data_IF_285030534783
#
_entry.id   IF_285030534783
#
_cell.length_a   1.000
_cell.length_b   1.000
_cell.length_c   1.000
_cell.angle_alpha   90.00
_cell.angle_beta   90.00
_cell.angle_gamma   90.00
#
_symmetry.space_group_name_H-M   'P 1'
#
loop_
_entity.id
_entity.type
_entity.pdbx_description
1 polymer ?
#
# COMPACT_ATOMS: atom_id res chain seq x y z
N UNK A 1 14.32 -13.58 8.51
CA UNK A 1 13.74 -12.75 7.08
C UNK A 1 15.52 -12.70 6.37
N UNK A 2 15.99 -11.05 7.27
CA UNK A 2 17.23 -10.61 6.89
C UNK A 2 18.41 -12.10 6.68
N UNK A 3 18.62 -12.94 7.48
CA UNK A 3 19.25 -13.85 7.34
C UNK A 3 19.24 -14.35 5.77
N UNK A 4 17.66 -14.84 5.56
CA UNK A 4 17.09 -15.86 4.11
C UNK A 4 17.71 -14.63 3.16
N UNK A 5 17.81 -13.54 3.38
CA UNK A 5 17.97 -12.59 2.01
C UNK A 5 19.31 -12.46 1.83
N UNK A 6 20.22 -12.79 2.66
CA UNK A 6 22.15 -12.96 2.69
C UNK A 6 21.91 -13.99 2.59
N UNK A 7 21.22 -15.10 2.33
CA UNK A 7 21.55 -16.51 1.56
C UNK A 7 21.01 -16.04 -0.02
N UNK A 8 20.12 -15.40 -0.36
CA UNK A 8 19.70 -15.41 -1.53
C UNK A 8 21.18 -14.73 -2.46
N UNK A 9 21.72 -13.66 -1.70
CA UNK A 9 23.22 -12.79 -2.14
C UNK A 9 24.10 -14.61 -2.27
N UNK A 10 23.92 -15.31 -1.48
CA UNK A 10 25.08 -16.84 -1.78
C UNK A 10 24.84 -17.56 -2.78
N UNK A 11 23.28 -17.30 -3.31
CA UNK A 11 22.61 -18.37 -4.76
C UNK A 11 23.54 -17.93 -5.37
N UNK A 12 23.32 -16.02 -5.63
CA UNK A 12 23.77 -15.51 -6.87
C UNK A 12 25.18 -15.38 -6.73
N UNK A 13 25.59 -15.50 -5.96
CA UNK A 13 27.30 -15.61 -5.79
C UNK A 13 27.74 -16.64 -6.41
N UNK A 14 27.20 -18.41 -6.14
CA UNK A 14 27.18 -19.19 -7.04
C UNK A 14 26.53 -19.69 -8.17
N UNK A 15 25.55 -18.68 -8.68
CA UNK A 15 25.08 -19.52 -9.98
C UNK A 15 25.76 -18.35 -11.11
N UNK A 16 26.36 -17.52 -10.55
CA UNK A 16 27.07 -15.65 -11.12
C UNK A 16 26.29 -15.02 -11.87
N UNK A 17 24.88 -14.47 -10.88
CA UNK A 17 23.86 -13.88 -10.99
C UNK A 17 24.43 -12.68 -11.36
N UNK A 18 25.86 -12.10 -10.14
CA UNK A 18 26.49 -11.21 -10.40
C UNK A 18 27.01 -10.42 -11.49
N UNK A 19 27.58 -11.20 -12.17
CA UNK A 19 28.00 -11.49 -13.90
C UNK A 19 27.02 -10.94 -14.62
N UNK A 20 25.19 -10.85 -14.60
CA UNK A 20 24.44 -10.66 -15.45
C UNK A 20 24.51 -8.70 -15.94
N UNK A 21 25.65 -7.97 -14.98
CA UNK A 21 25.52 -6.89 -15.22
C UNK A 21 24.24 -5.88 -15.04
N UNK A 22 23.17 -6.83 -14.01
CA UNK A 22 21.88 -6.07 -13.57
C UNK A 22 22.31 -4.89 -12.65
N UNK A 23 21.29 -3.83 -12.75
CA UNK A 23 21.46 -3.13 -11.26
C UNK A 23 21.53 -3.74 -9.86
N UNK A 24 22.25 -3.26 -9.01
CA UNK A 24 22.37 -3.88 -8.01
C UNK A 24 20.52 -4.29 -7.55
N UNK A 25 19.90 -3.42 -7.38
CA UNK A 25 18.48 -3.09 -6.67
C UNK A 25 17.49 -4.22 -7.18
N UNK A 26 17.77 -4.96 -8.36
CA UNK A 26 17.09 -5.95 -9.04
C UNK A 26 18.48 -7.45 -8.47
N UNK A 27 19.36 -7.42 -8.05
CA UNK A 27 19.68 -8.66 -6.91
C UNK A 27 18.91 -8.37 -5.63
N UNK A 28 18.79 -6.70 -4.95
CA UNK A 28 18.30 -7.33 -4.09
C UNK A 28 16.75 -7.54 -3.97
N UNK A 29 16.21 -7.67 -5.07
CA UNK A 29 14.70 -7.75 -5.27
C UNK A 29 14.66 -9.39 -5.62
N UNK A 30 15.53 -9.91 -5.95
CA UNK A 30 15.93 -11.19 -6.11
C UNK A 30 16.22 -11.90 -4.74
N UNK A 31 17.11 -11.30 -3.99
CA UNK A 31 17.86 -11.62 -2.24
C UNK A 31 16.33 -11.57 -1.57
N UNK A 32 15.36 -10.72 -1.67
CA UNK A 32 13.86 -10.49 -0.81
C UNK A 32 13.09 -11.34 -1.19
N UNK A 33 13.16 -12.00 -2.44
CA UNK A 33 12.32 -13.02 -2.99
C UNK A 33 12.44 -14.28 -2.39
N UNK A 34 13.92 -14.54 -2.37
CA UNK A 34 14.36 -15.88 -1.88
C UNK A 34 14.17 -16.17 -0.37
N UNK A 35 14.24 -14.78 0.26
CA UNK A 35 14.10 -14.73 1.56
C UNK A 35 12.22 -15.16 1.63
N UNK A 36 11.53 -14.80 0.88
CA UNK A 36 9.83 -14.55 1.16
C UNK A 36 9.37 -15.86 0.63
N UNK A 37 10.56 -16.87 -0.19
CA UNK A 37 10.60 -17.97 -0.43
C UNK A 37 10.83 -19.46 0.44
N UNK A 38 11.78 -19.01 1.46
CA UNK A 38 12.14 -19.62 2.56
C UNK A 38 11.18 -19.56 3.90
N UNK A 39 10.44 -18.26 3.95
CA UNK A 39 9.37 -18.18 5.10
C UNK A 39 8.32 -18.75 4.68
N UNK A 40 8.06 -18.72 3.67
CA UNK A 40 6.60 -19.57 3.37
C UNK A 40 7.03 -20.80 3.80
N UNK A 41 8.48 -21.35 3.49
CA UNK A 41 8.93 -22.90 3.65
C UNK A 41 8.60 -23.09 5.50
N UNK A 42 9.33 -22.04 6.15
CA UNK A 42 9.10 -21.90 7.26
C UNK A 42 7.90 -22.28 8.00
N UNK A 43 7.63 -21.06 7.76
CA UNK A 43 5.78 -21.24 7.93
C UNK A 43 4.84 -22.32 7.49
N UNK A 44 5.38 -23.54 6.80
CA UNK A 44 4.57 -24.49 6.40
C UNK A 44 5.11 -25.91 7.25
N UNK A 45 6.04 -25.42 8.01
CA UNK A 45 6.80 -26.27 8.98
C UNK A 45 7.70 -27.11 8.65
N UNK A 46 8.37 -27.18 7.14
CA UNK A 46 9.61 -27.81 6.28
C UNK A 46 10.69 -27.31 6.97
N UNK A 47 11.06 -26.59 7.88
CA UNK A 47 12.22 -26.02 8.21
C UNK A 47 12.36 -26.63 10.05
N UNK A 48 12.89 -27.46 10.17
CA UNK A 48 13.18 -28.00 11.38
C UNK A 48 13.87 -26.90 12.46
N UNK A 49 13.16 -27.41 13.62
CA UNK A 49 13.80 -26.33 15.12
C UNK A 49 13.47 -24.74 14.74
N UNK A 50 12.74 -24.50 13.70
CA UNK A 50 11.98 -23.05 13.33
C UNK A 50 10.37 -23.23 13.58
N UNK A 51 9.93 -22.52 14.25
CA UNK A 51 8.53 -21.87 13.94
C UNK A 51 8.53 -20.88 13.82
N UNK A 52 7.53 -20.71 12.63
CA UNK A 52 7.21 -19.54 11.60
C UNK A 52 5.64 -19.43 12.16
N UNK A 53 4.80 -18.07 12.60
CA UNK A 53 3.54 -17.71 12.55
C UNK A 53 3.27 -16.70 11.58
N UNK A 54 2.12 -15.97 11.96
CA UNK A 54 2.02 -15.16 10.98
C UNK A 54 2.31 -14.02 11.46
N UNK A 55 2.45 -13.59 12.87
CA UNK A 55 3.77 -12.70 13.48
C UNK A 55 4.64 -12.78 13.33
N UNK A 56 5.34 -13.98 13.00
CA UNK A 56 6.70 -13.91 12.93
C UNK A 56 6.95 -13.13 11.28
N UNK A 57 5.73 -13.48 10.08
CA UNK A 57 5.34 -13.42 8.68
C UNK A 57 5.81 -11.75 8.72
N UNK A 58 4.97 -11.52 9.61
CA UNK A 58 4.92 -9.90 9.93
C UNK A 58 5.78 -9.12 10.33
N UNK A 59 6.48 -9.55 11.37
CA UNK A 59 7.91 -8.74 11.89
C UNK A 59 8.64 -9.01 10.41
N UNK A 60 8.50 -9.98 10.13
CA UNK A 60 9.64 -10.19 8.91
C UNK A 60 9.51 -8.81 7.82
N UNK A 61 8.62 -8.59 7.37
CA UNK A 61 7.97 -7.69 6.20
C UNK A 61 8.72 -6.46 7.18
N UNK A 62 8.55 -6.08 8.70
CA UNK A 62 8.82 -4.97 9.21
C UNK A 62 10.15 -4.91 9.48
N UNK A 63 10.73 -6.39 9.44
CA UNK A 63 12.47 -5.92 9.82
C UNK A 63 12.69 -5.61 7.84
N UNK A 64 12.35 -5.79 7.17
CA UNK A 64 12.72 -5.89 5.24
C UNK A 64 12.43 -4.23 5.59
N UNK A 65 10.97 -3.52 6.30
CA UNK A 65 10.56 -2.12 5.74
C UNK A 65 11.90 -1.17 6.63
N UNK A 66 12.17 -2.04 7.91
CA UNK A 66 13.50 -1.53 8.84
C UNK A 66 14.85 -1.28 8.46
N UNK A 67 15.34 -1.84 7.19
CA UNK A 67 16.06 -1.51 6.73
C UNK A 67 15.89 -1.34 5.12
N UNK A 68 15.19 -0.53 4.63
CA UNK A 68 15.25 0.13 3.49
C UNK A 68 15.92 0.82 3.38
N UNK A 69 16.20 2.30 1.96
CA UNK A 69 16.98 2.96 1.80
C UNK A 69 16.05 3.89 1.94
N UNK A 70 17.03 5.21 2.72
CA UNK A 70 16.51 6.12 3.04
C UNK A 70 15.93 6.81 1.65
N UNK A 71 14.57 7.64 1.72
CA UNK A 71 13.88 8.52 0.51
C UNK A 71 15.17 9.47 0.19
N UNK A 72 14.82 9.39 -1.45
CA UNK A 72 16.08 10.33 -2.34
C UNK A 72 17.14 9.24 -2.38
N UNK A 73 17.54 8.04 -1.93
CA UNK A 73 18.22 6.71 -2.87
C UNK A 73 17.83 6.59 -3.61
N UNK A 74 18.41 6.81 -4.98
CA UNK A 74 18.30 6.05 -6.43
C UNK A 74 18.50 4.50 -6.31
N UNK A 75 17.55 4.38 -6.99
CA UNK A 75 17.61 2.42 -7.33
C UNK A 75 19.22 2.24 -8.06
N UNK A 76 19.76 3.08 -9.04
CA UNK A 76 21.21 3.10 -8.93
C UNK A 76 22.03 3.06 -8.62
N UNK A 77 21.95 3.54 -7.19
CA UNK A 77 22.95 3.82 -6.43
C UNK A 77 23.49 2.27 -6.08
N UNK A 78 24.67 1.92 -6.17
CA UNK A 78 25.48 0.90 -5.54
C UNK A 78 25.41 0.66 -4.14
N UNK A 79 24.63 -0.32 -3.70
CA UNK A 79 24.29 -0.95 -2.75
C UNK A 79 22.96 -0.29 -2.49
N UNK A 80 22.20 -0.09 -3.11
CA UNK A 80 20.71 0.45 -2.90
C UNK A 80 19.92 -0.82 -2.65
N UNK A 81 19.38 -1.00 -1.70
CA UNK A 81 18.36 -2.22 -1.03
C UNK A 81 16.61 -1.85 -1.65
N UNK A 82 16.62 -0.35 -2.14
CA UNK A 82 14.96 0.01 -2.41
C UNK A 82 14.43 0.50 -1.36
N UNK A 83 13.09 0.70 -2.06
CA UNK A 83 11.66 1.23 -1.13
C UNK A 83 11.24 0.11 -0.58
N UNK A 84 10.67 0.03 0.94
CA UNK A 84 9.86 -0.62 1.44
C UNK A 84 9.13 -1.34 0.71
N UNK A 85 8.48 -0.89 -0.28
CA UNK A 85 7.01 -1.32 -1.10
C UNK A 85 7.75 -2.12 -1.90
N UNK A 86 8.97 -1.88 -2.47
CA UNK A 86 9.69 -2.97 -3.67
C UNK A 86 10.08 -4.16 -3.01
N UNK A 87 10.31 -3.74 -1.96
CA UNK A 87 11.12 -4.83 -0.67
C UNK A 87 10.17 -5.82 -0.53
N UNK A 88 9.19 -5.36 0.31
CA UNK A 88 8.19 -6.06 0.78
C UNK A 88 7.51 -7.03 -0.47
N UNK A 89 6.97 -6.22 -1.87
CA UNK A 89 6.89 -7.24 -2.86
C UNK A 89 7.42 -8.06 -3.23
N UNK A 90 8.88 -7.80 -3.74
CA UNK A 90 9.62 -9.05 -4.25
C UNK A 90 9.99 -10.04 -2.59
N UNK A 91 9.17 -10.09 -1.55
CA UNK A 91 9.44 -10.99 -0.17
C UNK A 91 8.32 -11.70 -0.61
N UNK A 92 6.85 -10.82 -0.95
CA UNK A 92 5.51 -11.56 -1.24
C UNK A 92 5.64 -12.26 -2.48
N UNK A 93 6.13 -12.06 -3.29
CA UNK A 93 6.03 -12.08 -4.84
C UNK A 93 7.02 -13.98 -4.56
N UNK A 94 8.55 -14.18 -4.03
CA UNK A 94 9.21 -15.72 -3.40
C UNK A 94 7.82 -16.32 -2.29
N UNK A 95 7.34 -15.51 -1.57
CA UNK A 95 6.13 -16.38 -0.28
C UNK A 95 5.51 -17.27 -0.90
N UNK A 96 4.25 -16.37 -1.64
CA UNK A 96 3.15 -16.99 -2.80
C UNK A 96 3.72 -18.07 -3.76
N UNK A 97 4.80 -17.47 -4.56
CA UNK A 97 5.06 -18.16 -5.84
C UNK A 97 6.49 -19.09 -5.68
N UNK A 98 6.70 -19.47 -4.62
CA UNK A 98 7.82 -20.06 -4.41
C UNK A 98 9.52 -19.51 -4.83
N UNK A 99 10.36 -20.49 -4.71
CA UNK A 99 11.82 -20.05 -5.45
C UNK A 99 12.04 -20.25 -6.82
N UNK A 100 10.92 -20.87 -7.35
CA UNK A 100 10.82 -20.58 -9.17
C UNK A 100 10.61 -18.82 -9.87
N UNK A 101 9.96 -18.37 -9.21
CA UNK A 101 9.85 -16.62 -9.64
C UNK A 101 11.39 -16.36 -9.67
N UNK A 102 11.45 -16.55 -8.38
CA UNK A 102 12.56 -15.53 -7.86
C UNK A 102 13.53 -15.93 -8.97
N UNK A 103 13.95 -17.24 -9.32
CA UNK A 103 14.87 -17.37 -10.85
C UNK A 103 14.45 -16.22 -11.51
N UNK A 104 13.40 -15.97 -12.21
CA UNK A 104 12.84 -15.02 -13.01
C UNK A 104 13.50 -13.77 -12.76
N UNK A 105 13.54 -13.26 -11.91
CA UNK A 105 13.46 -11.49 -11.63
C UNK A 105 14.84 -10.81 -12.23
N UNK A 106 15.77 -12.03 -12.45
CA UNK A 106 17.38 -10.91 -13.47
C UNK A 106 16.45 -11.06 -14.78
N UNK A 107 15.78 -11.58 -14.82
CA UNK A 107 15.38 -11.50 -17.01
C UNK A 107 13.99 -10.63 -16.65
N UNK A 108 13.30 -10.80 -15.29
CA UNK A 108 11.83 -10.02 -15.72
C UNK A 108 11.81 -9.57 -14.10
N UNK A 109 12.78 -8.17 -13.69
CA UNK A 109 12.08 -7.93 -12.41
C UNK A 109 11.12 -7.37 -11.81
N UNK A 110 10.33 -7.12 -10.82
CA UNK A 110 9.05 -6.66 -10.49
C UNK A 110 8.85 -5.17 -10.65
N UNK A 111 8.20 -4.52 -11.27
CA UNK A 111 8.22 -3.13 -11.47
C UNK A 111 8.55 -2.24 -9.81
N UNK A 112 9.77 -0.83 -10.38
CA UNK A 112 9.98 -0.51 -9.39
C UNK A 112 9.19 0.82 -9.15
N UNK A 113 8.87 1.50 -7.65
CA UNK A 113 8.08 2.31 -7.35
C UNK A 113 8.80 3.57 -6.96
N UNK A 114 8.44 5.06 -7.93
CA UNK A 114 9.82 6.20 -7.21
C UNK A 114 10.01 5.80 -5.72
N UNK A 115 11.59 6.01 -5.97
CA UNK A 115 11.98 6.06 -4.29
C UNK A 115 13.08 7.79 -4.14
N UNK A 116 13.28 8.38 -4.99
CA UNK A 116 13.72 9.60 -5.40
C UNK A 116 12.90 10.46 -5.83
N UNK A 117 12.86 11.89 -5.26
CA UNK A 117 12.23 13.08 -6.15
C UNK A 117 12.92 13.60 -7.16
N UNK A 118 11.67 13.37 -8.15
CA UNK A 118 12.57 13.45 -9.81
C UNK A 118 13.05 15.09 -9.92
N UNK A 119 13.90 15.38 -10.45
CA UNK A 119 14.59 16.66 -10.50
C UNK A 119 13.75 17.91 -11.37
N UNK A 120 12.33 17.04 -12.04
CA UNK A 120 11.54 18.29 -12.54
C UNK A 120 10.10 19.21 -12.06
N UNK A 121 10.55 18.18 -10.41
CA UNK A 121 9.73 18.87 -9.46
C UNK A 121 10.35 19.06 -8.33
N UNK A 122 11.47 19.51 -8.56
CA UNK A 122 12.28 20.14 -7.38
C UNK A 122 12.04 21.81 -7.16
N UNK A 123 10.88 21.91 -6.18
CA UNK A 123 10.72 23.10 -5.81
C UNK A 123 11.65 22.67 -4.13
N UNK A 124 12.87 23.52 -3.82
CA UNK A 124 13.55 22.98 -2.51
C UNK A 124 12.33 23.33 -1.17
N UNK A 125 11.10 23.47 -1.21
CA UNK A 125 10.13 23.30 -0.65
C UNK A 125 8.73 22.47 -0.22
N UNK A 126 8.90 22.00 -1.99
CA UNK A 126 8.23 20.82 -1.95
C UNK A 126 9.35 19.22 -1.87
N UNK A 127 10.13 19.13 -0.90
CA UNK A 127 11.11 18.34 -0.48
C UNK A 127 10.38 17.93 1.35
N UNK A 128 9.24 18.62 1.21
CA UNK A 128 8.58 18.35 2.69
C UNK A 128 7.91 16.97 2.10
N UNK A 129 8.41 15.86 2.55
CA UNK A 129 7.81 14.59 2.34
C UNK A 129 6.00 14.06 3.02
N UNK A 130 5.55 15.21 3.92
CA UNK A 130 4.45 14.69 3.47
C UNK A 130 3.57 16.42 3.64
N UNK A 131 2.30 15.85 3.03
CA UNK A 131 1.42 17.20 3.11
C UNK A 131 0.91 17.58 4.39
N UNK A 132 0.48 18.83 4.79
CA UNK A 132 -0.01 19.30 6.22
C UNK A 132 -0.73 18.03 7.00
N UNK A 133 -1.36 18.11 7.77
CA UNK A 133 -2.33 16.97 8.77
C UNK A 133 -4.05 17.90 8.25
N UNK A 134 -3.57 19.01 8.72
CA UNK A 134 -4.58 19.99 8.48
C UNK A 134 -4.69 21.06 7.63
N UNK A 135 -5.73 21.83 6.99
CA UNK A 135 -5.69 22.79 6.02
C UNK A 135 -5.13 23.80 7.25
N UNK A 136 -4.26 24.89 6.90
CA UNK A 136 -3.78 25.99 7.10
C UNK A 136 -4.09 27.38 6.53
N UNK A 137 -4.16 28.38 7.43
CA UNK A 137 -4.90 29.65 6.61
C UNK A 137 -4.02 30.37 5.41
N UNK A 138 -4.09 31.35 4.52
CA UNK A 138 -4.78 31.85 3.43
C UNK A 138 -3.83 31.35 2.10
N UNK A 139 -2.42 31.42 3.06
CA UNK A 139 -1.22 30.94 2.16
C UNK A 139 -0.62 29.94 2.48
N UNK A 140 -1.19 29.21 2.96
CA UNK A 140 -0.47 27.73 2.94
C UNK A 140 -1.77 26.53 1.78
N UNK A 141 -0.77 25.27 1.47
CA UNK A 141 -1.58 24.61 0.70
C UNK A 141 -2.28 23.85 1.86
N UNK A 142 -3.16 23.52 1.05
CA UNK A 142 -4.41 22.35 1.15
C UNK A 142 -3.78 21.40 2.28
N UNK A 143 -4.79 20.42 3.05
CA UNK A 143 -4.56 19.54 4.00
C UNK A 143 -4.62 18.36 3.24
N UNK A 144 -4.39 17.40 4.10
CA UNK A 144 -4.04 16.31 3.20
C UNK A 144 -5.14 14.84 3.34
N UNK A 145 -6.50 15.75 3.70
CA UNK A 145 -8.11 15.32 4.42
C UNK A 145 -8.72 16.14 2.78
N UNK A 146 -8.51 17.04 2.85
CA UNK A 146 -8.96 18.20 1.37
C UNK A 146 -7.72 17.39 0.02
N UNK A 147 -6.70 17.70 0.23
CA UNK A 147 -6.03 16.72 -1.35
C UNK A 147 -6.37 15.36 -1.45
N UNK A 148 -6.45 14.52 -0.77
CA UNK A 148 -6.96 12.96 -1.10
C UNK A 148 -8.69 13.16 -1.44
N UNK A 149 -9.54 14.03 -0.54
CA UNK A 149 -10.90 13.92 -1.07
C UNK A 149 -11.00 14.38 -2.37
N UNK A 150 -10.08 15.39 -2.54
CA UNK A 150 -10.83 15.79 -3.61
C UNK A 150 -10.23 15.33 -5.33
N UNK A 151 -9.13 14.44 -4.78
CA UNK A 151 -8.54 13.30 -5.83
C UNK A 151 -9.65 12.60 -6.10
N UNK A 152 -10.09 11.90 -4.36
CA UNK A 152 -11.34 10.41 -4.76
C UNK A 152 -12.53 10.84 -5.26
N UNK A 153 -12.96 12.17 -5.25
CA UNK A 153 -13.95 12.66 -5.80
C UNK A 153 -14.04 12.88 -6.98
N UNK A 154 -12.82 12.70 -7.70
CA UNK A 154 -12.26 12.87 -9.24
C UNK A 154 -12.58 11.84 -9.92
N UNK A 155 -11.60 10.40 -8.94
CA UNK A 155 -11.42 9.13 -9.76
C UNK A 155 -12.66 8.27 -9.91
N UNK A 156 -13.39 8.58 -8.68
CA UNK A 156 -14.28 7.49 -8.28
C UNK A 156 -15.61 7.62 -9.38
N UNK A 157 -16.14 8.70 -9.60
CA UNK A 157 -16.64 9.27 -10.90
C UNK A 157 -16.57 8.59 -12.19
N UNK A 158 -15.56 8.87 -12.39
CA UNK A 158 -14.96 8.16 -13.88
C UNK A 158 -14.73 6.90 -13.83
N UNK A 159 -14.58 5.90 -12.44
CA UNK A 159 -14.56 4.66 -12.47
C UNK A 159 -16.02 4.12 -13.04
N UNK A 160 -17.23 5.17 -12.29
CA UNK A 160 -18.62 4.68 -12.38
C UNK A 160 -19.31 4.78 -13.45
N UNK A 161 -18.01 5.44 -14.43
CA UNK A 161 -19.21 5.90 -15.65
C UNK A 161 -19.55 4.95 -16.76
N UNK A 162 -18.98 3.83 -16.61
CA UNK A 162 -19.42 2.31 -17.04
C UNK A 162 -20.67 1.73 -16.73
N UNK A 163 -20.78 2.01 -15.21
CA UNK A 163 -22.10 1.45 -14.68
C UNK A 163 -23.07 1.89 -14.66
N UNK A 164 -22.87 2.79 -15.03
CA UNK A 164 -24.10 4.30 -15.14
C UNK A 164 -25.35 4.36 -13.98
N UNK A 165 -24.66 4.13 -13.34
CA UNK A 165 -24.66 4.62 -11.24
C UNK A 165 -23.76 6.12 -11.03
N UNK A 166 -24.50 7.11 -10.67
CA UNK A 166 -23.28 7.99 -10.23
C UNK A 166 -22.73 7.63 -9.06
N UNK A 167 -21.67 8.14 -9.33
CA UNK A 167 -20.98 7.79 -7.75
C UNK A 167 -21.00 9.17 -6.54
N UNK A 168 -21.81 9.34 -6.16
CA UNK A 168 -21.97 10.65 -4.87
C UNK A 168 -20.56 10.91 -4.47
N UNK A 169 -20.89 12.88 -4.43
CA UNK A 169 -19.70 13.60 -3.90
C UNK A 169 -19.47 13.32 -2.55
N UNK A 170 -18.28 12.93 -1.45
CA UNK A 170 -17.92 12.61 -0.33
C UNK A 170 -17.68 13.27 0.42
N UNK A 171 -18.08 13.78 1.70
CA UNK A 171 -17.26 14.66 2.58
C UNK A 171 -16.76 13.82 3.74
N UNK A 172 -15.32 14.41 4.09
CA UNK A 172 -14.71 13.86 5.08
C UNK A 172 -15.05 14.85 6.43
N UNK A 173 -15.35 13.94 7.85
CA UNK A 173 -15.60 14.78 9.08
C UNK A 173 -14.84 14.31 10.12
N UNK A 174 -14.43 14.87 10.58
CA UNK A 174 -13.55 14.29 12.37
C UNK A 174 -15.21 13.94 13.18
N UNK A 175 -15.03 12.52 13.52
CA UNK A 175 -15.70 11.90 14.55
C UNK A 175 -14.72 11.78 15.74
N UNK A 176 -15.00 12.93 16.28
CA UNK A 176 -14.22 12.97 18.22
C UNK A 176 -14.69 12.33 19.14
N UNK A 177 -16.64 11.45 18.94
CA UNK A 177 -16.65 10.38 19.63
C UNK A 177 -17.42 9.61 18.92
N UNK A 178 -16.91 8.55 18.35
CA UNK A 178 -17.23 7.50 16.82
C UNK A 178 -18.72 7.29 17.49
N UNK A 179 -19.33 7.02 18.55
CA UNK A 179 -19.94 6.63 19.57
C UNK A 179 -21.18 7.82 19.06
N UNK A 180 -20.78 8.95 19.23
CA UNK A 180 -22.09 9.70 18.65
C UNK A 180 -22.20 10.25 17.12
N UNK A 181 -21.56 9.43 16.27
CA UNK A 181 -21.74 9.52 15.00
C UNK A 181 -23.17 8.56 14.82
N UNK A 182 -24.36 9.98 13.81
CA UNK A 182 -25.96 9.35 14.01
C UNK A 182 -25.89 8.49 13.04
N UNK A 183 -24.81 7.87 12.71
CA UNK A 183 -25.14 6.52 11.09
C UNK A 183 -25.08 5.33 11.98
N UNK A 184 -26.37 5.15 11.61
CA UNK A 184 -26.33 3.49 12.23
C UNK A 184 -25.74 2.27 11.22
N UNK A 185 -25.10 2.78 10.39
CA UNK A 185 -24.72 1.87 9.43
C UNK A 185 -23.01 1.80 9.65
N UNK A 186 -22.44 2.52 10.50
CA UNK A 186 -20.89 2.30 10.74
C UNK A 186 -20.67 1.26 11.72
N UNK A 187 -20.25 -0.03 11.62
CA UNK A 187 -19.45 -0.50 12.44
C UNK A 187 -18.56 0.21 13.27
N UNK A 188 -17.73 0.47 14.22
CA UNK A 188 -17.05 1.51 14.64
C UNK A 188 -16.28 1.98 14.09
N UNK A 189 -16.22 3.55 14.17
CA UNK A 189 -15.13 3.92 13.31
C UNK A 189 -13.86 3.73 14.25
N UNK A 190 -13.89 3.55 15.21
CA UNK A 190 -13.09 3.23 16.34
C UNK A 190 -11.64 2.68 15.49
N UNK A 191 -10.64 2.95 15.51
CA UNK A 191 -9.34 2.45 14.65
C UNK A 191 -9.34 2.67 13.52
N UNK A 192 -10.39 3.86 12.88
CA UNK A 192 -10.25 4.08 11.03
C UNK A 192 -11.17 4.73 10.61
N UNK A 193 -11.32 5.10 9.67
CA UNK A 193 -12.10 5.73 9.06
C UNK A 193 -13.26 5.03 8.40
N UNK A 194 -14.62 5.40 8.18
CA UNK A 194 -16.22 4.62 7.46
C UNK A 194 -16.83 5.66 6.89
N UNK A 195 -17.59 4.96 6.05
CA UNK A 195 -18.43 5.49 4.95
C UNK A 195 -19.84 5.25 5.53
N UNK A 196 -20.54 6.53 5.58
CA UNK A 196 -22.00 6.70 6.07
C UNK A 196 -22.65 7.00 4.95
N UNK A 197 -23.80 5.71 4.92
CA UNK A 197 -24.81 5.41 3.88
C UNK A 197 -25.73 6.86 3.53
N UNK A 198 -25.96 7.14 4.86
CA UNK A 198 -27.21 7.84 5.12
C UNK A 198 -27.04 9.05 4.79
N UNK A 199 -25.73 10.18 5.20
CA UNK A 199 -25.57 11.02 4.39
C UNK A 199 -24.55 11.36 3.43
N UNK A 200 -23.42 10.45 3.57
CA UNK A 200 -22.74 10.37 2.19
C UNK A 200 -21.16 11.00 2.77
N UNK A 201 -21.14 10.78 4.41
CA UNK A 201 -20.28 11.34 5.09
C UNK A 201 -18.93 10.29 5.36
N UNK A 202 -17.73 10.06 4.88
CA UNK A 202 -16.48 9.95 5.64
C UNK A 202 -16.17 10.20 6.86
N UNK A 203 -16.87 9.26 7.88
CA UNK A 203 -16.03 9.72 9.17
C UNK A 203 -14.92 8.75 9.81
N UNK A 204 -13.86 9.61 10.65
CA UNK A 204 -12.88 9.26 10.85
C UNK A 204 -12.63 9.55 12.73
N UNK A 205 -12.15 8.72 13.00
CA UNK A 205 -11.22 9.44 14.78
C UNK A 205 -9.94 9.77 14.08
N UNK A 206 -10.46 11.36 14.77
CA UNK A 206 -8.67 11.88 14.30
C UNK A 206 -7.63 11.99 15.24
N UNK A 207 -7.77 11.52 16.21
CA UNK A 207 -6.75 10.19 16.94
C UNK A 207 -5.73 9.87 16.61
N UNK A 208 -6.47 8.37 16.00
CA UNK A 208 -6.11 7.66 15.36
C UNK A 208 -5.45 8.06 13.89
N UNK A 209 -6.01 8.69 13.24
CA UNK A 209 -5.03 9.58 11.97
C UNK A 209 -4.08 10.19 12.39
N UNK A 210 -4.16 10.81 13.49
CA UNK A 210 -2.99 11.81 13.91
C UNK A 210 -1.96 11.19 14.29
N UNK A 211 -2.27 9.86 15.35
CA UNK A 211 -1.17 8.84 15.30
C UNK A 211 -0.32 7.92 14.07
N UNK A 212 -1.38 7.86 12.65
CA UNK A 212 -0.71 7.58 12.02
C UNK A 212 0.11 8.00 11.25
N UNK A 213 -0.65 9.93 10.77
CA UNK A 213 0.27 10.95 10.47
C UNK A 213 1.63 10.90 10.80
N UNK A 214 1.68 10.74 12.70
CA UNK A 214 2.97 11.56 13.33
C UNK A 214 4.09 10.22 13.45
N UNK A 215 3.43 9.20 13.05
CA UNK A 215 4.60 7.89 13.06
C UNK A 215 4.67 7.50 11.33
N UNK A 216 4.19 7.79 10.52
CA UNK A 216 4.37 6.58 9.17
C UNK A 216 4.51 7.98 8.22
N UNK A 217 3.34 9.23 8.13
CA UNK A 217 3.59 10.26 7.11
C UNK A 217 1.88 10.37 6.62
N UNK A 218 1.94 11.23 5.67
CA UNK A 218 0.39 11.63 5.01
C UNK A 218 -0.35 10.44 4.51
N UNK A 219 0.54 9.82 3.78
CA UNK A 219 0.11 8.59 3.40
C UNK A 219 -0.36 7.30 4.07
N UNK A 220 -0.34 7.29 5.19
CA UNK A 220 -0.85 6.61 6.21
C UNK A 220 -2.11 7.09 6.37
N UNK A 221 -2.99 8.50 6.23
CA UNK A 221 -3.87 8.91 6.33
C UNK A 221 -4.83 8.82 4.76
N UNK A 222 -4.20 9.09 4.11
CA UNK A 222 -4.49 9.00 2.55
C UNK A 222 -4.82 7.32 2.13
N UNK A 223 -4.39 6.51 2.65
CA UNK A 223 -5.14 4.95 2.46
C UNK A 223 -6.09 4.62 2.96
N UNK A 224 -6.32 4.89 4.71
CA UNK A 224 -7.50 4.47 5.20
C UNK A 224 -8.73 5.88 4.39
N UNK A 225 -8.34 6.78 4.19
CA UNK A 225 -9.33 7.93 3.56
C UNK A 225 -9.51 6.71 1.91
N UNK A 226 -8.90 6.16 1.24
CA UNK A 226 -8.69 5.45 0.34
C UNK A 226 -10.13 4.46 0.49
N UNK A 227 -9.39 3.83 1.52
CA UNK A 227 -10.58 2.09 1.68
C UNK A 227 -11.74 2.81 2.02
N UNK A 228 -11.97 3.92 2.25
CA UNK A 228 -13.41 3.95 2.87
C UNK A 228 -14.17 4.52 1.69
N UNK A 229 -13.88 5.38 0.65
CA UNK A 229 -14.12 5.76 -0.37
C UNK A 229 -14.35 4.18 -1.34
N UNK A 230 -13.35 3.14 -1.05
CA UNK A 230 -13.46 1.62 -1.62
C UNK A 230 -14.69 1.20 -1.17
N UNK A 231 -15.21 1.37 0.04
CA UNK A 231 -16.10 0.63 0.61
C UNK A 231 -17.71 1.54 0.52
N UNK A 232 -17.67 2.89 -0.21
CA UNK A 232 -18.87 3.52 -0.63
C UNK A 232 -19.07 3.26 -1.81
N UNK A 233 -17.93 2.45 -2.59
CA UNK A 233 -17.96 2.35 -4.15
C UNK A 233 -18.49 0.68 -4.34
N UNK A 234 -18.28 -0.08 -3.23
CA UNK A 234 -18.85 -1.62 -2.76
C UNK A 234 -20.12 -1.51 -2.32
N UNK A 235 -20.58 -0.53 -1.48
CA UNK A 235 -21.86 -0.22 -1.15
C UNK A 235 -22.79 0.07 -2.03
N UNK A 236 -22.73 1.18 -3.19
CA UNK A 236 -23.33 1.23 -4.39
C UNK A 236 -23.44 0.44 -5.15
N UNK A 237 -22.39 -0.65 -5.53
CA UNK A 237 -22.41 -1.65 -6.55
C UNK A 237 -23.16 -3.13 -5.89
N UNK A 238 -23.34 -2.53 -4.60
CA UNK A 238 -24.44 -3.80 -4.09
C UNK A 238 -23.17 -5.31 -3.82
N UNK A 239 -22.15 -4.84 -3.36
CA UNK A 239 -21.64 -5.97 -3.38
C UNK A 239 -21.44 -7.19 -2.37
N UNK A 240 -21.39 -8.25 -2.61
CA UNK A 240 -21.70 -9.54 -1.92
C UNK A 240 -21.05 -9.75 -0.66
N UNK A 241 -19.68 -8.85 -0.62
CA UNK A 241 -18.69 -9.59 0.34
C UNK A 241 -18.39 -8.46 1.48
N UNK A 242 -18.23 -9.48 2.71
CA UNK A 242 -18.41 -8.78 4.20
C UNK A 242 -16.84 -9.13 4.48
N UNK A 243 -16.85 -8.74 5.65
CA UNK A 243 -15.58 -8.60 6.64
C UNK A 243 -14.26 -8.82 5.87
N UNK A 244 -13.23 -9.89 5.90
CA UNK A 244 -11.97 -9.88 5.49
C UNK A 244 -12.18 -9.75 4.05
N UNK A 245 -12.74 -10.42 3.17
CA UNK A 245 -13.06 -10.49 1.77
C UNK A 245 -13.38 -9.05 1.01
N UNK A 246 -14.29 -8.36 1.82
CA UNK A 246 -14.77 -7.18 1.90
C UNK A 246 -13.94 -5.73 1.94
N UNK A 247 -12.48 -6.01 3.08
CA UNK A 247 -11.76 -5.74 3.40
C UNK A 247 -10.12 -5.23 2.15
N UNK A 248 -10.20 -6.49 1.87
CA UNK A 248 -8.83 -7.06 1.14
C UNK A 248 -9.42 -6.54 -0.48
N UNK A 249 -10.71 -6.08 -0.86
CA UNK A 249 -10.85 -5.69 -2.01
C UNK A 249 -10.87 -4.17 -1.94
N UNK A 250 -11.07 -3.59 -0.51
CA UNK A 250 -11.09 -2.38 -0.29
C UNK A 250 -9.38 -1.52 -0.50
N UNK A 251 -8.71 -2.31 -0.33
CA UNK A 251 -7.44 -2.66 -0.26
C UNK A 251 -6.87 -2.47 -1.43
N UNK A 252 -7.42 -3.81 -2.39
CA UNK A 252 -7.04 -3.57 -4.29
C UNK A 252 -7.53 -2.05 -4.50
N UNK A 253 -8.69 -1.62 -4.28
CA UNK A 253 -9.44 -0.62 -5.06
C UNK A 253 -8.80 0.70 -4.76
N UNK A 254 -8.18 0.99 -3.21
CA UNK A 254 -7.43 2.04 -2.79
C UNK A 254 -6.32 2.06 -3.55
N UNK A 255 -5.30 0.82 -4.01
CA UNK A 255 -4.35 0.30 -4.96
C UNK A 255 -4.53 1.14 -6.23
N UNK A 256 -5.81 0.69 -6.56
CA UNK A 256 -5.74 1.12 -8.36
C UNK A 256 -6.46 2.51 -8.57
N UNK A 257 -6.95 2.97 -6.87
CA UNK A 257 -6.65 5.00 -7.25
C UNK A 257 -5.64 5.38 -7.23
N UNK A 258 -4.67 4.67 -6.31
CA UNK A 258 -3.11 4.93 -6.14
C UNK A 258 -1.92 5.04 -7.58
N UNK A 259 -2.93 3.72 -8.02
CA UNK A 259 -2.13 3.66 -9.80
C UNK A 259 -2.33 5.23 -10.49
N UNK A 260 -3.47 5.61 -10.34
CA UNK A 260 -3.38 7.35 -11.01
C UNK A 260 -2.90 7.95 -10.82
N UNK A 261 -2.58 8.01 -9.29
CA UNK A 261 -1.66 9.44 -9.06
C UNK A 261 -0.12 9.31 -8.49
N UNK A 262 -0.24 7.72 -9.14
CA UNK A 262 1.64 7.33 -9.29
C UNK A 262 2.09 7.91 -10.72
N UNK A 263 3.53 8.53 -10.79
CA UNK A 263 3.54 8.85 -11.77
C UNK A 263 4.07 7.80 -12.69
N UNK A 264 4.15 7.79 -13.92
CA UNK A 264 5.24 6.62 -14.74
C UNK A 264 6.48 7.63 -15.22
N UNK A 265 6.81 6.41 -16.13
CA UNK A 265 8.49 6.80 -16.23
C UNK A 265 8.76 8.04 -17.01
N UNK A 266 7.62 8.92 -17.15
CA UNK A 266 8.01 9.83 -17.95
C UNK A 266 7.60 11.33 -16.67
N UNK A 267 7.22 10.73 -15.78
CA UNK A 267 6.89 11.60 -14.06
C UNK A 267 5.93 12.12 -14.38
N UNK A 268 5.12 11.33 -15.13
CA UNK A 268 3.28 11.78 -15.84
C UNK A 268 2.10 11.06 -14.52
N UNK A 269 1.43 11.92 -14.28
CA UNK A 269 -0.09 11.12 -13.55
C UNK A 269 -1.12 11.05 -14.78
N UNK A 270 -2.16 10.47 -13.82
CA UNK A 270 -3.20 10.63 -14.70
C UNK A 270 -3.69 11.89 -15.19
N UNK A 271 -3.73 12.71 -16.29
CA UNK A 271 -4.11 13.69 -16.60
C UNK A 271 -5.31 14.10 -15.86
N UNK A 272 -6.50 13.22 -15.22
CA UNK A 272 -7.84 13.34 -14.21
C UNK A 272 -6.74 13.61 -12.96
N UNK A 273 -5.82 13.10 -12.50
CA UNK A 273 -5.24 13.03 -11.07
C UNK A 273 -4.94 14.90 -10.70
N UNK A 274 -5.58 14.87 -9.35
CA UNK A 274 -5.49 15.94 -8.60
C UNK A 274 -4.65 16.26 -7.30
N UNK A 275 -4.20 15.04 -7.37
CA UNK A 275 -3.08 14.58 -6.38
C UNK A 275 -1.99 13.75 -7.19
N UNK A 276 -0.82 13.62 -6.06
CA UNK A 276 0.34 12.64 -6.40
C UNK A 276 0.95 12.36 -5.80
N UNK A 277 1.47 11.30 -5.69
CA UNK A 277 2.52 9.78 -4.90
C UNK A 277 3.77 10.79 -4.54
N UNK A 278 4.38 10.76 -3.31
CA UNK A 278 5.39 11.51 -3.16
C UNK A 278 6.18 9.94 -3.28
N UNK A 279 7.67 10.17 -3.12
CA UNK A 279 8.78 8.89 -2.65
C UNK A 279 8.49 9.37 -1.10
N UNK A 280 8.15 7.88 -0.97
CA UNK A 280 7.62 7.48 0.28
C UNK A 280 6.56 7.01 0.62
N UNK A 281 5.69 7.51 0.42
CA UNK A 281 4.37 7.62 0.75
C UNK A 281 3.42 5.32 0.63
N UNK A 282 4.28 4.56 -0.21
CA UNK A 282 4.59 3.87 -0.67
C UNK A 282 4.38 2.77 0.52
N UNK A 283 5.67 3.14 1.31
CA UNK A 283 5.84 2.51 2.40
C UNK A 283 5.15 2.43 3.77
N UNK A 284 4.85 3.71 3.49
CA UNK A 284 3.87 4.83 4.94
C UNK A 284 2.69 3.75 4.32
N UNK A 285 2.06 3.41 3.63
CA UNK A 285 1.19 1.77 3.18
C UNK A 285 1.36 0.93 3.69
N UNK A 286 2.47 0.68 3.37
CA UNK A 286 3.16 -0.80 4.38
C UNK A 286 3.46 -0.61 5.76
N UNK A 287 3.83 0.11 6.07
CA UNK A 287 3.72 0.68 7.54
C UNK A 287 2.31 0.52 7.99
N UNK A 288 1.46 1.38 8.08
CA UNK A 288 -0.03 1.47 7.97
C UNK A 288 -0.62 -0.08 7.83
N UNK A 289 -0.72 -0.52 6.94
CA UNK A 289 -1.47 -1.83 6.72
C UNK A 289 -0.48 -3.09 7.93
N UNK A 290 0.62 -2.44 8.26
CA UNK A 290 1.09 -3.56 9.35
C UNK A 290 0.92 -2.74 11.01
N UNK A 291 -0.01 -1.53 10.53
CA UNK A 291 -0.93 -1.54 12.19
C UNK A 291 -1.80 -1.85 12.19
N UNK A 292 -2.92 -1.78 10.92
CA UNK A 292 -4.05 -1.92 11.37
C UNK A 292 -4.59 -3.59 10.69
N UNK A 293 -3.72 -3.93 9.96
CA UNK A 293 -4.10 -5.39 9.86
C UNK A 293 -4.07 -6.36 11.00
N UNK A 294 -4.86 -7.56 10.72
CA UNK A 294 -5.37 -8.53 11.91
C UNK A 294 -4.01 -9.24 11.80
N UNK A 295 -4.31 -9.69 13.63
CA UNK A 295 -3.06 -10.15 13.81
C UNK A 295 -2.41 -10.96 13.41
N UNK A 296 -3.49 -11.90 13.32
CA UNK A 296 -3.46 -13.69 12.47
C UNK A 296 -4.58 -13.81 11.62
N UNK A 297 -4.34 -14.70 10.72
CA UNK A 297 -4.73 -14.40 9.67
C UNK A 297 -6.44 -15.84 9.80
N UNK A 298 -6.52 -15.97 11.01
CA UNK A 298 -7.78 -16.78 11.56
C UNK A 298 -8.88 -15.55 12.46
N UNK A 299 -8.42 -14.74 12.15
CA UNK A 299 -9.11 -13.51 12.50
C UNK A 299 -10.34 -12.77 11.47
N UNK A 300 -10.29 -13.32 10.57
CA UNK A 300 -11.26 -12.87 8.95
C UNK A 300 -12.38 -11.43 9.35
N UNK A 301 -11.03 -10.61 9.73
CA UNK A 301 -11.93 -9.18 9.96
C UNK A 301 -11.89 -8.39 8.93
N UNK A 302 -10.46 -7.83 8.81
CA UNK A 302 -9.75 -6.99 8.38
C UNK A 302 -8.69 -7.43 6.79
N UNK A 303 -8.10 -9.16 6.95
CA UNK A 303 -6.85 -9.50 7.08
C UNK A 303 -5.71 -9.23 7.45
N UNK A 304 -5.09 -10.24 7.11
CA UNK A 304 -3.67 -9.58 7.61
C UNK A 304 -2.90 -8.59 6.91
N UNK A 305 -1.92 -8.07 7.17
CA UNK A 305 -0.92 -7.25 6.80
C UNK A 305 -0.32 -7.72 5.75
N UNK A 306 0.00 -9.15 5.57
CA UNK A 306 0.45 -9.44 3.86
C UNK A 306 -0.42 -9.62 3.11
N UNK A 307 -1.80 -10.13 3.45
CA UNK A 307 -3.09 -9.85 2.45
C UNK A 307 -3.33 -8.77 2.45
N UNK A 308 -3.34 -7.77 2.98
CA UNK A 308 -3.96 -6.06 2.73
C UNK A 308 -2.65 -5.52 1.81
N UNK A 309 -1.25 -5.80 1.69
CA UNK A 309 -0.31 -5.13 1.20
C UNK A 309 -0.20 -6.07 -0.18
N UNK A 310 -0.64 -7.02 -0.10
CA UNK A 310 -0.88 -8.14 -1.50
C UNK A 310 -1.94 -7.65 -2.56
N UNK A 311 -3.36 -7.21 -1.95
CA UNK A 311 -4.28 -6.36 -2.69
C UNK A 311 -3.62 -4.95 -2.96
N UNK A 312 -3.66 -3.95 -2.31
CA UNK A 312 -3.28 -2.75 -2.60
C UNK A 312 -2.26 -3.16 -3.32
N UNK A 313 -0.79 -3.79 -3.50
CA UNK A 313 -0.26 -3.89 -4.31
C UNK A 313 -0.52 -3.76 -6.04
N UNK A 314 -1.39 -5.37 -6.30
CA UNK A 314 -1.72 -5.36 -7.37
C UNK A 314 -2.76 -4.34 -8.23
N UNK A 315 -3.63 -3.52 -6.97
CA UNK A 315 -4.10 -2.57 -7.51
C UNK A 315 -2.99 -1.19 -7.83
N UNK A 316 -2.29 -0.99 -7.03
CA UNK A 316 -1.47 -0.05 -7.40
C UNK A 316 -0.85 -0.07 -8.70
N UNK A 317 -0.01 -1.31 -8.90
CA UNK A 317 0.59 -1.65 -10.44
C UNK A 317 -0.32 -2.39 -11.44
N UNK A 318 -1.50 -2.81 -11.19
CA UNK A 318 -2.13 -3.53 -12.32
C UNK A 318 -3.34 -2.64 -12.76
N UNK A 319 -3.80 -1.53 -11.30
CA UNK A 319 -5.16 -0.76 -11.99
C UNK A 319 -6.52 -1.29 -11.46
N UNK A 320 -7.42 -0.86 -11.79
CA UNK A 320 -8.74 -1.49 -11.47
C UNK A 320 -9.36 -3.15 -11.58
N UNK A 321 -8.60 -3.44 -13.12
CA UNK A 321 -9.16 -4.57 -13.80
C UNK A 321 -8.37 -5.84 -12.90
N UNK A 322 -7.76 -5.26 -11.70
CA UNK A 322 -6.57 -6.50 -11.40
C UNK A 322 -7.92 -6.66 -10.10
N UNK A 323 -8.16 -5.57 -9.63
CA UNK A 323 -9.09 -5.91 -8.33
C UNK A 323 -10.69 -6.29 -8.68
N UNK A 324 -11.00 -5.74 -10.03
CA UNK A 324 -12.28 -6.21 -10.78
C UNK A 324 -12.54 -8.07 -10.68
N UNK A 325 -11.11 -8.68 -11.41
CA UNK A 325 -10.86 -10.25 -11.51
C UNK A 325 -11.46 -10.90 -10.03
N UNK A 326 -11.37 -9.95 -8.54
CA UNK A 326 -11.44 -10.28 -7.85
C UNK A 326 -13.37 -10.81 -7.00
N UNK A 327 -13.97 -9.83 -7.88
CA UNK A 327 -15.75 -9.74 -7.90
C UNK A 327 -16.23 -10.96 -8.38
N UNK A 328 -16.87 -11.56 -7.77
CA UNK A 328 -17.41 -12.57 -8.49
C UNK A 328 -18.51 -12.44 -9.20
N UNK A 329 -18.83 -12.88 -10.56
CA UNK A 329 -19.77 -12.60 -11.10
C UNK A 329 -21.26 -12.36 -10.53
#
# INVERSE_FOLDING_TARGET
VVIAHEWGHVIQARNGTFDSGQPTIVTEQQADCFSGAWTARARAGDVPGIEFTDTEVQAGMAALIAVRDPIDTSASTPGAHGSGFDRVGAFQAGYLNGTGRCTELIDSPLPLVPNEFSELNADPADRNPDAPFEDSSPDIKDGIFTIVAADLNTYWPLVFESTGTPFPVLVVEAAPDPANVGCADLESVEESAGYCQADGTVYYDESFMRELYDQFGDFGVGYVLGTAWSDAAQDLLESPFSDESRSLLNDCLTGSWVRTILPDENDETSPTATARIEPGDLDEAVQTTLLIGDATADEDIAGTAFEKIDNFRDGALNGLAACSERIPD
#
